data_IF_497479342359
#
_entry.id   IF_497479342359
#
_cell.length_a   1.000
_cell.length_b   1.000
_cell.length_c   1.000
_cell.angle_alpha   90.00
_cell.angle_beta   90.00
_cell.angle_gamma   90.00
#
_symmetry.space_group_name_H-M   'P 1'
#
loop_
_entity.id
_entity.type
_entity.pdbx_description
1 polymer ?
#
# COMPACT_ATOMS: atom_id res chain seq x y z
N UNK A 1 9.38 -25.72 -6.52
CA UNK A 1 10.54 -24.27 -6.22
C UNK A 1 9.54 -23.75 -4.78
N UNK A 2 10.19 -23.40 -3.94
CA UNK A 2 9.18 -22.58 -2.57
C UNK A 2 9.29 -20.94 -2.66
N UNK A 3 9.58 -20.34 -4.00
CA UNK A 3 9.68 -18.70 -4.29
C UNK A 3 8.91 -19.01 -5.33
N UNK A 4 7.68 -18.24 -6.18
CA UNK A 4 7.10 -18.01 -6.99
C UNK A 4 7.65 -16.53 -7.80
N UNK A 5 8.25 -16.47 -8.89
CA UNK A 5 8.69 -15.27 -9.56
C UNK A 5 7.21 -14.26 -9.42
N UNK A 6 6.23 -14.75 -9.10
CA UNK A 6 4.77 -13.89 -9.18
C UNK A 6 4.23 -14.24 -7.78
N UNK A 7 3.74 -13.33 -7.87
CA UNK A 7 2.99 -13.55 -6.35
C UNK A 7 1.49 -13.79 -6.60
N UNK A 8 0.71 -14.88 -5.89
CA UNK A 8 -0.20 -15.64 -5.69
C UNK A 8 -1.26 -14.52 -5.64
N UNK A 9 -1.45 -13.47 -5.33
CA UNK A 9 -2.46 -12.26 -4.72
C UNK A 9 -2.61 -12.12 -3.35
N UNK A 10 -3.73 -11.79 -2.68
CA UNK A 10 -3.94 -11.83 -1.51
C UNK A 10 -3.82 -13.13 -0.86
N UNK A 11 -3.29 -13.33 0.28
CA UNK A 11 -3.84 -14.17 1.25
C UNK A 11 -5.15 -14.63 1.28
N UNK A 12 -5.52 -15.61 1.29
CA UNK A 12 -6.94 -16.16 1.72
C UNK A 12 -7.22 -15.73 3.00
N UNK A 13 -8.76 -15.65 3.24
CA UNK A 13 -9.63 -14.98 4.45
C UNK A 13 -8.93 -15.70 5.19
N UNK A 14 -8.48 -15.06 6.51
CA UNK A 14 -8.49 -15.72 7.82
C UNK A 14 -9.24 -15.77 8.98
N UNK A 15 -9.55 -16.59 10.11
CA UNK A 15 -10.43 -16.54 10.82
C UNK A 15 -10.50 -14.94 11.67
N UNK A 16 -9.81 -14.21 12.09
CA UNK A 16 -9.68 -13.11 12.12
C UNK A 16 -8.41 -12.18 11.07
N UNK A 17 -8.92 -10.86 11.64
CA UNK A 17 -8.36 -9.52 10.92
C UNK A 17 -7.29 -9.14 11.41
N UNK A 18 -6.24 -8.58 10.64
CA UNK A 18 -5.08 -7.98 11.32
C UNK A 18 -5.30 -6.58 11.59
N UNK A 19 -6.05 -5.88 12.89
CA UNK A 19 -5.25 -4.78 13.51
C UNK A 19 -3.98 -4.29 13.84
N UNK A 20 -3.87 -2.97 13.71
CA UNK A 20 -2.72 -2.17 13.82
C UNK A 20 -2.91 -0.97 15.24
N UNK A 21 -2.43 -1.66 16.60
CA UNK A 21 -2.97 -0.89 17.29
C UNK A 21 -2.03 0.25 17.73
N UNK A 22 -2.54 1.84 18.16
CA UNK A 22 -1.93 2.59 17.80
C UNK A 22 -2.00 2.69 19.65
N UNK A 23 -0.64 3.71 20.18
CA UNK A 23 -0.54 4.42 21.50
C UNK A 23 -1.61 4.99 21.77
N UNK A 24 -2.30 4.96 23.28
CA UNK A 24 -3.07 5.81 23.32
C UNK A 24 -2.69 7.52 23.29
N UNK A 25 -3.23 8.57 22.45
CA UNK A 25 -3.06 9.60 22.27
C UNK A 25 -2.59 10.02 20.89
N UNK A 26 -2.37 9.17 19.81
CA UNK A 26 -1.74 9.21 18.94
C UNK A 26 -3.01 9.35 17.82
N UNK A 27 -2.37 11.07 16.65
CA UNK A 27 -3.42 11.85 16.17
C UNK A 27 -2.69 11.10 14.59
N UNK A 28 -3.44 11.33 13.78
CA UNK A 28 -3.08 11.28 12.53
C UNK A 28 -2.29 12.16 11.91
N UNK A 29 -0.98 11.75 11.47
CA UNK A 29 -0.51 12.38 10.84
C UNK A 29 -0.25 12.36 9.36
N UNK A 30 -0.29 13.33 8.03
CA UNK A 30 -0.36 13.46 6.93
C UNK A 30 0.90 13.76 6.28
N UNK A 31 1.99 13.35 5.38
CA UNK A 31 2.84 14.22 4.98
C UNK A 31 2.96 14.16 3.48
N UNK A 32 3.37 15.52 3.20
CA UNK A 32 3.58 15.99 1.44
C UNK A 32 4.41 14.58 0.64
N UNK A 33 3.60 13.89 -0.21
CA UNK A 33 4.65 13.11 -0.97
C UNK A 33 6.13 13.55 -1.61
N UNK A 34 7.41 12.52 -1.57
CA UNK A 34 8.59 13.26 -2.10
C UNK A 34 8.77 13.81 -3.53
N UNK A 35 9.25 14.75 -3.80
CA UNK A 35 9.46 15.07 -5.11
C UNK A 35 10.62 14.06 -6.00
N UNK A 36 9.31 13.64 -7.20
CA UNK A 36 9.79 12.71 -8.29
C UNK A 36 10.42 13.64 -9.64
N UNK A 37 11.29 12.76 -10.38
CA UNK A 37 11.56 12.99 -11.89
C UNK A 37 10.17 12.36 -12.45
N UNK A 38 10.16 12.68 -13.69
CA UNK A 38 9.00 12.65 -14.48
C UNK A 38 9.14 10.71 -14.96
N UNK A 39 10.74 10.57 -14.97
CA UNK A 39 10.90 8.89 -15.09
C UNK A 39 10.35 8.10 -13.83
N UNK A 40 10.10 8.91 -12.37
CA UNK A 40 9.93 8.40 -11.99
C UNK A 40 8.33 8.51 -11.59
N UNK A 41 8.11 9.11 -12.00
CA UNK A 41 6.52 9.22 -11.89
C UNK A 41 5.90 8.53 -13.32
N UNK A 42 6.52 7.60 -14.36
CA UNK A 42 5.91 7.02 -15.00
C UNK A 42 6.36 5.75 -14.57
N UNK A 43 6.48 5.21 -13.91
CA UNK A 43 7.00 3.93 -13.02
C UNK A 43 6.99 3.78 -12.06
N UNK A 44 6.23 4.93 -10.98
CA UNK A 44 5.18 5.03 -9.47
C UNK A 44 3.81 4.74 -10.52
N UNK A 45 3.53 5.19 -11.44
CA UNK A 45 2.28 5.24 -12.40
C UNK A 45 2.19 3.50 -12.92
N UNK A 46 3.03 2.83 -13.05
CA UNK A 46 2.79 1.67 -13.30
C UNK A 46 2.74 0.28 -12.34
N UNK A 47 3.61 0.60 -11.61
CA UNK A 47 3.79 -0.36 -10.27
C UNK A 47 1.74 -0.23 -9.49
N UNK A 48 1.74 1.45 -9.47
CA UNK A 48 0.33 1.32 -8.82
C UNK A 48 -0.90 0.78 -9.66
N UNK A 49 -0.69 0.69 -10.99
CA UNK A 49 -1.57 -0.04 -11.84
C UNK A 49 -1.57 -1.57 -11.57
N UNK A 50 -0.49 -1.66 -11.44
CA UNK A 50 0.03 -2.91 -11.45
C UNK A 50 -0.66 -3.64 -10.02
N UNK A 51 -0.32 -2.90 -8.90
CA UNK A 51 -1.21 -3.42 -7.63
C UNK A 51 -2.69 -2.85 -7.21
N UNK A 52 -3.07 -2.32 -7.94
CA UNK A 52 -4.30 -2.29 -8.43
C UNK A 52 -5.36 -3.55 -8.74
N UNK A 53 -4.47 -3.45 -9.66
CA UNK A 53 -5.20 -4.87 -10.36
C UNK A 53 -5.13 -6.20 -9.91
N UNK A 54 -3.79 -6.32 -9.46
CA UNK A 54 -3.87 -7.58 -8.31
C UNK A 54 -4.90 -7.61 -6.97
N UNK A 55 -5.10 -6.33 -6.96
CA UNK A 55 -6.04 -6.02 -5.49
C UNK A 55 -5.34 -5.96 -4.22
N UNK A 56 -4.29 -6.06 -4.20
CA UNK A 56 -3.30 -5.49 -3.25
C UNK A 56 -3.37 -4.09 -2.47
N UNK A 57 -3.81 -3.50 -3.54
CA UNK A 57 -4.08 -2.12 -2.71
C UNK A 57 -5.57 -1.30 -3.18
N UNK A 58 -6.00 -0.70 -2.57
CA UNK A 58 -7.53 0.34 -3.38
C UNK A 58 -7.05 1.84 -2.44
N UNK A 59 -8.07 2.51 -3.55
CA UNK A 59 -7.78 4.11 -3.30
C UNK A 59 -8.92 4.41 -2.02
N UNK A 60 -8.16 5.18 -1.23
CA UNK A 60 -8.50 5.72 0.63
C UNK A 60 -8.73 6.98 0.43
N UNK A 61 -9.48 7.47 1.21
CA UNK A 61 -9.36 8.67 2.27
C UNK A 61 -9.25 9.11 3.61
N UNK A 62 -8.27 8.59 3.83
CA UNK A 62 -7.42 8.39 5.40
C UNK A 62 -6.41 9.48 5.41
N UNK A 63 -6.77 10.06 6.82
CA UNK A 63 -6.33 11.21 7.52
C UNK A 63 -5.07 11.36 7.63
N UNK A 64 -4.42 9.54 7.47
CA UNK A 64 -2.59 9.30 7.61
C UNK A 64 -2.00 9.48 6.52
N UNK A 65 -0.65 10.29 6.50
CA UNK A 65 -0.52 9.97 5.03
C UNK A 65 1.63 10.11 5.01
N UNK A 66 1.74 9.34 4.36
CA UNK A 66 3.15 8.45 4.27
C UNK A 66 3.76 9.08 3.06
N UNK A 67 5.53 9.50 2.86
CA UNK A 67 5.99 9.96 1.63
C UNK A 67 6.24 8.28 1.39
#
# INVERSE_FOLDING_TARGET
DVFLEELPGLPPKREFDFAIEIKPGTEPISKAPYRMTTLELVELKAQLQELLTKGLIRASVSPWGAP
#
